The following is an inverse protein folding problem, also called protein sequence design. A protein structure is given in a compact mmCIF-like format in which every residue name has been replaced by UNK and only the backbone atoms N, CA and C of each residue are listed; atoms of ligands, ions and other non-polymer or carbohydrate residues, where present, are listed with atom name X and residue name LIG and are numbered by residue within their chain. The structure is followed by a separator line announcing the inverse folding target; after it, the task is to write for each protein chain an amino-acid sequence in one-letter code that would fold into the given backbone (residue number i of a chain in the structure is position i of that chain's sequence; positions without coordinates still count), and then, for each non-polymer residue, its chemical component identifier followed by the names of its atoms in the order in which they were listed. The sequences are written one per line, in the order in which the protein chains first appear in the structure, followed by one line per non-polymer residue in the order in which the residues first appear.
data_IF_721389900927
#
_entry.id   IF_721389900927
#
_cell.length_a   1.000
_cell.length_b   1.000
_cell.length_c   1.000
_cell.angle_alpha   90.00
_cell.angle_beta   90.00
_cell.angle_gamma   90.00
#
_symmetry.space_group_name_H-M   'P 1'
#
loop_
_entity.id
_entity.type
_entity.pdbx_description
1 polymer ?
#
# COMPACT_ATOMS: atom_id res chain seq x y z
N UNK A 1 -5.30 2.23 -7.28
CA UNK A 1 -6.81 1.48 -6.78
C UNK A 1 -7.07 2.95 -6.78
N UNK A 2 -6.60 3.88 -5.88
CA UNK A 2 -7.07 5.27 -5.75
C UNK A 2 -7.53 5.80 -6.64
N UNK A 3 -6.53 6.40 -7.30
CA UNK A 3 -6.62 7.40 -8.34
C UNK A 3 -7.41 6.91 -9.76
N UNK A 4 -7.27 5.34 -9.77
CA UNK A 4 -8.34 4.92 -10.99
C UNK A 4 -10.14 5.19 -10.50
N UNK A 5 -10.38 4.89 -9.27
CA UNK A 5 -11.35 4.91 -8.52
C UNK A 5 -11.91 6.73 -8.76
N UNK A 6 -11.36 7.38 -8.85
CA UNK A 6 -10.79 8.79 -8.85
C UNK A 6 -11.08 8.93 -9.94
N UNK A 7 -11.18 8.69 -11.08
CA UNK A 7 -11.18 8.64 -12.42
C UNK A 7 -10.16 9.35 -12.95
N UNK A 8 -9.10 8.93 -12.77
CA UNK A 8 -7.80 9.68 -13.06
C UNK A 8 -6.97 8.85 -14.43
N UNK A 9 -6.73 9.28 -15.41
CA UNK A 9 -6.11 9.03 -16.57
C UNK A 9 -5.16 8.07 -16.13
N UNK A 10 -4.62 7.05 -17.06
CA UNK A 10 -3.17 6.57 -17.01
C UNK A 10 -2.04 7.61 -16.92
N UNK A 11 -2.20 8.81 -17.74
CA UNK A 11 -1.10 9.51 -18.14
C UNK A 11 -1.10 10.90 -16.81
N UNK A 12 -2.39 11.14 -16.74
CA UNK A 12 -2.32 11.63 -15.07
C UNK A 12 -1.49 10.83 -13.71
N UNK A 13 -1.85 9.90 -13.84
CA UNK A 13 -1.29 9.01 -13.13
C UNK A 13 0.10 8.87 -12.91
N UNK A 14 0.48 8.67 -13.76
CA UNK A 14 1.92 8.52 -14.28
C UNK A 14 3.03 9.56 -13.98
N UNK A 15 2.02 10.82 -14.83
CA UNK A 15 2.98 11.94 -14.23
C UNK A 15 2.86 12.67 -12.75
N UNK A 16 1.55 12.14 -11.87
CA UNK A 16 1.49 12.68 -10.43
C UNK A 16 2.42 11.41 -9.79
N UNK A 17 2.78 10.44 -10.28
CA UNK A 17 3.85 9.11 -9.54
C UNK A 17 5.48 10.19 -9.56
N UNK A 18 5.43 10.32 -11.03
CA UNK A 18 7.06 10.77 -11.02
C UNK A 18 6.86 11.73 -10.51
N UNK A 19 6.11 12.75 -10.15
CA UNK A 19 6.48 14.17 -9.33
C UNK A 19 6.24 14.20 -8.05
N UNK A 20 5.66 13.12 -7.10
CA UNK A 20 5.26 12.46 -5.96
C UNK A 20 6.64 12.75 -5.49
N UNK A 21 6.91 12.95 -4.52
CA UNK A 21 8.26 13.16 -3.53
C UNK A 21 7.76 13.48 -2.41
N UNK A 22 7.88 11.97 -1.33
CA UNK A 22 7.19 11.82 -0.22
C UNK A 22 8.19 12.61 1.05
N UNK A 23 9.57 12.55 0.67
CA UNK A 23 10.65 13.29 1.66
C UNK A 23 10.37 14.51 1.78
N UNK A 24 9.78 15.21 0.88
CA UNK A 24 9.56 16.72 0.46
C UNK A 24 8.19 16.96 1.69
N UNK A 25 7.53 16.14 1.80
CA UNK A 25 6.32 16.55 2.84
C UNK A 25 6.04 15.72 4.57
N UNK A 26 6.74 14.92 4.24
CA UNK A 26 6.96 13.99 5.53
C UNK A 26 8.48 13.93 6.80
N UNK A 27 8.10 13.87 7.67
CA UNK A 27 9.16 14.42 8.60
C UNK A 27 8.90 12.96 9.53
N UNK A 28 10.33 12.27 10.09
CA UNK A 28 10.33 11.23 11.03
C UNK A 28 10.75 12.02 12.37
N UNK A 29 9.55 11.45 12.98
CA UNK A 29 9.21 12.27 14.46
C UNK A 29 9.43 11.19 15.21
N UNK A 30 10.52 10.54 15.95
CA UNK A 30 10.68 9.80 17.69
C UNK A 30 9.55 9.79 18.55
N UNK A 31 8.93 10.68 18.92
CA UNK A 31 8.56 11.48 20.04
C UNK A 31 6.82 10.56 19.34
N UNK A 32 6.75 10.80 17.69
CA UNK A 32 5.19 10.20 16.85
C UNK A 32 4.84 8.45 17.29
N UNK A 33 6.56 8.14 17.77
CA UNK A 33 6.20 6.59 17.91
C UNK A 33 5.53 6.09 19.33
N UNK A 34 5.90 6.70 19.56
CA UNK A 34 5.24 6.28 21.84
C UNK A 34 3.70 6.67 21.82
N UNK A 35 3.04 7.43 20.98
CA UNK A 35 1.90 7.82 20.78
C UNK A 35 0.71 7.33 19.80
N UNK A 36 1.57 6.87 18.39
CA UNK A 36 1.19 7.18 17.10
C UNK A 36 1.57 5.32 16.74
N UNK A 37 2.70 4.50 17.43
CA UNK A 37 3.23 3.68 17.06
C UNK A 37 3.58 3.74 15.42
N UNK A 38 4.36 4.96 15.49
CA UNK A 38 5.02 5.20 13.69
C UNK A 38 5.61 5.89 13.54
N UNK A 39 7.27 6.22 13.30
CA UNK A 39 7.82 7.39 13.01
C UNK A 39 7.12 8.81 12.21
N UNK A 40 6.58 7.63 11.33
CA UNK A 40 6.38 8.77 10.32
C UNK A 40 4.90 9.07 10.27
N UNK A 41 4.29 10.09 10.44
CA UNK A 41 2.57 10.98 10.89
C UNK A 41 1.84 11.00 9.44
N UNK A 42 1.08 9.70 9.20
CA UNK A 42 0.15 9.72 8.06
C UNK A 42 -0.57 11.29 7.87
N UNK A 43 -0.85 12.13 8.64
CA UNK A 43 -1.58 13.41 7.89
C UNK A 43 -1.23 13.50 7.21
N UNK A 44 0.10 14.55 7.14
CA UNK A 44 0.71 14.76 5.69
C UNK A 44 0.41 14.30 4.23
N UNK A 45 0.46 12.98 4.24
CA UNK A 45 0.28 11.87 3.14
C UNK A 45 -1.20 12.07 2.81
N UNK A 46 -1.69 12.11 4.03
CA UNK A 46 -3.58 12.39 3.81
C UNK A 46 -3.87 13.48 3.00
N UNK A 47 -3.31 14.41 3.59
CA UNK A 47 -3.38 16.11 2.88
C UNK A 47 -3.07 16.20 1.42
N UNK A 48 -1.73 15.55 1.33
CA UNK A 48 -0.94 15.47 -0.46
C UNK A 48 -2.15 14.64 -1.32
N UNK A 49 -2.66 13.32 -0.92
CA UNK A 49 -3.60 12.37 -1.61
C UNK A 49 -4.54 13.49 -2.01
N UNK A 50 -5.76 14.13 -0.11
CA UNK A 50 -6.71 14.82 -0.91
C UNK A 50 -6.05 15.74 -2.68
N UNK A 51 -5.23 16.46 -2.09
CA UNK A 51 -4.74 17.21 -3.08
C UNK A 51 -4.58 17.03 -4.63
N UNK A 52 -3.96 15.80 -4.43
CA UNK A 52 -3.86 15.34 -6.22
C UNK A 52 -5.24 14.68 -6.52
N UNK A 53 -5.96 14.30 -5.86
CA UNK A 53 -7.27 13.24 -5.91
C UNK A 53 -8.25 14.71 -6.17
N UNK A 54 -8.19 16.26 -5.90
CA UNK A 54 -9.12 17.34 -6.07
C UNK A 54 -10.70 17.33 -4.71
N UNK A 55 -9.76 16.28 -4.70
CA UNK A 55 -11.52 15.88 -3.28
C UNK A 55 -11.38 14.75 -2.53
N UNK A 56 -12.10 14.55 -1.57
CA UNK A 56 -12.76 13.92 -0.38
C UNK A 56 -13.47 12.66 -0.13
N UNK A 57 -13.82 11.86 -1.21
CA UNK A 57 -15.37 11.23 -0.93
C UNK A 57 -15.25 10.18 0.03
N UNK A 58 -16.39 9.75 0.35
CA UNK A 58 -16.44 8.62 1.06
C UNK A 58 -16.90 7.07 -0.37
N UNK A 59 -17.06 6.07 0.58
CA UNK A 59 -17.30 4.73 -0.81
C UNK A 59 -18.40 4.99 -1.04
N UNK A 60 -19.35 5.68 -0.56
CA UNK A 60 -20.38 5.73 -1.47
C UNK A 60 -20.74 6.62 -2.19
N UNK A 61 -19.75 7.53 -2.55
CA UNK A 61 -19.57 8.53 -3.29
C UNK A 61 -19.19 8.45 -4.84
N UNK A 62 -18.34 6.90 -4.58
CA UNK A 62 -17.88 6.62 -6.12
C UNK A 62 -18.38 5.52 -6.75
N UNK A 63 -18.45 6.01 -8.00
CA UNK A 63 -19.03 4.80 -9.07
C UNK A 63 -18.34 2.97 -8.78
N UNK A 64 -17.19 3.50 -9.21
CA UNK A 64 -15.99 2.23 -9.08
C UNK A 64 -15.84 1.59 -7.59
N UNK A 65 -16.98 -0.03 -8.22
CA UNK A 65 -16.37 -0.71 -6.35
C UNK A 65 -14.92 -0.92 -6.15
N UNK A 66 -14.39 -0.62 -5.27
CA UNK A 66 -13.23 -0.79 -4.40
C UNK A 66 -12.98 -1.40 -3.08
N UNK A 67 -12.22 -2.84 -3.05
CA UNK A 67 -11.95 -2.98 -1.48
C UNK A 67 -10.29 -2.29 -1.24
N UNK A 68 -10.45 -2.21 -0.30
CA UNK A 68 -9.09 -1.71 0.63
C UNK A 68 -8.83 -2.39 1.85
N UNK A 69 -7.64 -3.32 1.87
CA UNK A 69 -7.43 -3.98 2.43
C UNK A 69 -6.43 -3.29 3.79
N UNK A 70 -7.06 -3.41 5.54
CA UNK A 70 -6.29 -3.24 6.25
C UNK A 70 -6.29 -4.55 7.35
N UNK A 71 -5.38 -4.43 8.27
CA UNK A 71 -4.75 -5.12 9.09
C UNK A 71 -5.67 -5.28 10.51
N UNK A 72 -6.28 -5.49 11.05
CA UNK A 72 -6.99 -4.72 12.41
C UNK A 72 -6.08 -5.39 13.41
N UNK A 73 -5.44 -4.61 14.28
CA UNK A 73 -4.73 -4.87 15.60
C UNK A 73 -5.21 -5.68 16.67
N UNK A 74 -6.60 -5.08 17.17
CA UNK A 74 -7.59 -5.62 18.20
C UNK A 74 -8.01 -6.45 17.66
N UNK A 75 -8.76 -7.30 16.40
CA UNK A 75 -8.87 -8.64 15.84
C UNK A 75 -8.55 -9.78 15.64
N UNK A 76 -7.36 -8.89 15.08
CA UNK A 76 -5.79 -9.99 14.30
C UNK A 76 -6.56 -10.04 12.93
N UNK A 77 -7.74 -9.57 12.35
CA UNK A 77 -8.18 -10.20 11.52
C UNK A 77 -7.92 -8.56 9.92
N UNK A 78 -7.83 -9.50 8.65
CA UNK A 78 -8.10 -8.35 7.78
C UNK A 78 -9.13 -8.22 7.68
N UNK A 79 -9.80 -6.53 7.38
CA UNK A 79 -10.84 -5.71 7.04
C UNK A 79 -10.86 -5.22 5.67
N UNK A 80 -11.88 -4.96 5.02
CA UNK A 80 -11.94 -4.81 3.51
C UNK A 80 -12.84 -3.75 3.72
N UNK A 81 -12.77 -2.56 3.55
CA UNK A 81 -13.27 -1.10 3.50
C UNK A 81 -13.69 -0.95 2.01
N UNK A 82 -15.15 -1.28 1.84
CA UNK A 82 -15.93 -0.91 0.51
C UNK A 82 -17.01 -0.46 1.14
N UNK A 83 -17.42 0.10 -0.29
CA UNK A 83 -19.09 0.52 -0.21
C UNK A 83 -19.41 0.15 0.51
N UNK A 84 -19.96 -1.71 0.30
CA UNK A 84 -20.95 -3.05 0.88
C UNK A 84 -20.74 -2.83 2.47
N UNK A 85 -19.36 -2.01 3.29
CA UNK A 85 -19.31 -2.91 4.59
C UNK A 85 -18.94 -0.95 4.93
N UNK A 86 -18.39 0.05 4.94
CA UNK A 86 -18.02 1.02 5.25
C UNK A 86 -18.45 1.95 4.05
N UNK A 87 -19.66 2.38 3.78
CA UNK A 87 -19.78 3.05 2.83
C UNK A 87 -20.00 4.80 3.24
N UNK A 88 -20.24 4.92 4.42
CA UNK A 88 -19.43 6.70 4.30
C UNK A 88 -18.00 6.88 5.45
N UNK A 89 -17.52 5.95 5.10
CA UNK A 89 -16.40 5.88 5.32
C UNK A 89 -15.40 6.86 4.11
N UNK A 90 -13.92 7.95 4.72
CA UNK A 90 -13.45 8.15 3.61
C UNK A 90 -12.58 7.37 2.79
N UNK A 91 -12.05 7.42 1.32
CA UNK A 91 -11.65 6.40 0.78
C UNK A 91 -10.44 6.66 1.11
N UNK A 92 -10.07 7.70 1.36
CA UNK A 92 -8.51 8.43 1.30
C UNK A 92 -7.57 7.78 2.86
N UNK A 93 -8.95 7.81 4.19
CA UNK A 93 -8.80 7.07 5.34
C UNK A 93 -8.17 5.69 5.06
N UNK A 94 -9.06 5.12 4.63
CA UNK A 94 -8.77 3.64 4.50
C UNK A 94 -7.46 3.19 3.63
N UNK A 95 -7.04 3.92 2.47
CA UNK A 95 -6.01 4.50 2.08
C UNK A 95 -4.93 4.38 2.84
N UNK A 96 -4.76 5.23 3.79
CA UNK A 96 -3.83 5.65 4.74
C UNK A 96 -3.74 4.58 5.61
N UNK A 97 -5.07 4.00 5.91
CA UNK A 97 -4.51 2.78 6.88
C UNK A 97 -4.10 1.28 6.41
N UNK A 98 -4.04 1.21 5.11
CA UNK A 98 -3.52 -0.07 4.42
C UNK A 98 -2.23 0.23 3.87
N UNK A 99 -1.81 1.56 4.01
CA UNK A 99 -0.67 1.78 3.95
C UNK A 99 0.51 2.00 5.06
N UNK A 100 0.10 1.66 6.08
CA UNK A 100 0.32 1.81 7.22
C UNK A 100 1.18 0.97 7.83
N UNK A 101 2.78 0.78 7.17
CA UNK A 101 3.24 -0.18 6.85
C UNK A 101 4.15 -0.16 8.89
N UNK A 102 4.10 -1.18 9.65
CA UNK A 102 4.49 -1.04 11.20
C UNK A 102 5.52 -0.49 11.48
N UNK A 103 5.83 0.55 12.43
CA UNK A 103 6.91 0.75 12.85
C UNK A 103 7.75 2.52 11.80
N UNK A 104 7.02 1.94 10.72
CA UNK A 104 7.69 3.04 9.78
C UNK A 104 6.51 4.25 9.63
N UNK A 105 4.99 4.02 9.36
CA UNK A 105 4.11 5.00 9.52
C UNK A 105 3.31 4.55 10.69
N UNK A 106 2.96 6.17 10.93
CA UNK A 106 1.86 5.86 12.00
C UNK A 106 0.29 5.07 12.20
N UNK A 107 -0.16 4.25 12.83
CA UNK A 107 -1.38 3.13 12.75
C UNK A 107 -2.08 3.99 12.39
N UNK A 108 -3.31 3.61 11.84
CA UNK A 108 -4.55 4.20 12.01
C UNK A 108 -5.37 4.11 12.74
N UNK A 109 -6.68 4.54 13.18
CA UNK A 109 -7.80 4.44 13.83
C UNK A 109 -9.06 4.74 13.20
N UNK A 110 -10.35 3.84 13.93
CA UNK A 110 -11.15 4.00 13.22
C UNK A 110 -11.99 3.26 13.67
N UNK A 111 -13.32 3.88 14.41
CA UNK A 111 -14.50 3.13 15.45
C UNK A 111 -13.58 2.38 16.67
N UNK A 112 -12.53 3.01 17.04
CA UNK A 112 -11.65 2.54 18.48
C UNK A 112 -10.91 1.46 18.12
N UNK A 113 -11.00 0.72 16.96
CA UNK A 113 -9.50 -0.37 16.42
C UNK A 113 -8.83 0.81 15.38
N UNK A 114 -7.45 -0.06 15.86
CA UNK A 114 -6.27 0.06 15.33
C UNK A 114 -5.56 -0.51 14.34
N UNK A 115 -5.48 -0.38 13.01
CA UNK A 115 -5.19 -0.79 11.55
C UNK A 115 -3.80 -0.11 11.09
N UNK A 116 -3.25 -1.44 10.41
CA UNK A 116 -1.82 -1.08 9.99
C UNK A 116 -1.90 -1.89 8.73
N UNK A 117 -1.06 -1.83 7.45
CA UNK A 117 -0.85 -2.23 6.97
C UNK A 117 -1.46 -3.73 5.75
N UNK A 118 -2.81 -3.71 5.72
CA UNK A 118 -2.99 -4.95 5.12
C UNK A 118 -2.00 -6.14 4.79
N UNK A 119 -1.15 -6.30 4.02
CA UNK A 119 -0.25 -6.69 3.75
C UNK A 119 0.37 -7.74 4.84
N UNK A 120 0.00 -6.85 6.26
CA UNK A 120 0.58 -8.30 6.97
C UNK A 120 0.25 -9.38 7.30
N UNK A 121 -0.93 -9.91 6.89
CA UNK A 121 -2.12 -11.57 7.28
C UNK A 121 -1.64 -12.05 5.57
N UNK A 122 -2.64 -11.11 4.42
CA UNK A 122 -2.39 -11.55 3.45
C UNK A 122 -1.68 -11.25 1.71
N UNK A 123 -1.45 -11.94 1.45
CA UNK A 123 -0.43 -11.63 0.75
C UNK A 123 -1.17 -11.31 -0.85
N UNK A 124 -2.22 -11.89 -0.99
CA UNK A 124 -3.46 -11.54 -1.81
C UNK A 124 -4.89 -10.69 -1.09
N UNK A 125 -5.24 -9.78 -1.66
CA UNK A 125 -6.61 -9.22 -0.83
C UNK A 125 -7.97 -9.98 -1.64
N UNK A 126 -7.99 -11.68 -1.67
CA UNK A 126 -9.15 -12.33 -2.72
C UNK A 126 -10.53 -12.62 -1.93
N UNK A 127 -10.46 -12.24 -0.21
CA UNK A 127 -11.47 -12.44 0.33
C UNK A 127 -12.55 -11.91 -0.45
N UNK A 128 -12.87 -10.71 -0.57
CA UNK A 128 -14.05 -10.14 -1.51
C UNK A 128 -13.99 -10.59 -2.66
N UNK A 129 -13.32 -11.59 -3.09
CA UNK A 129 -13.68 -12.05 -4.47
C UNK A 129 -13.97 -13.86 -4.67
N UNK A 130 -14.41 -14.02 -3.37
CA UNK A 130 -13.99 -15.83 -3.44
C UNK A 130 -15.68 -16.40 -4.04
N UNK A 131 -16.89 -15.36 -4.64
CA UNK A 131 -17.43 -15.51 -5.36
C UNK A 131 -17.46 -15.36 -6.77
N UNK A 132 -16.23 -15.02 -7.02
CA UNK A 132 -15.58 -15.27 -8.64
C UNK A 132 -15.28 -16.37 -9.09
N UNK A 133 -14.87 -16.37 -10.37
CA UNK A 133 -14.39 -17.38 -11.24
C UNK A 133 -12.82 -17.54 -11.63
N UNK A 134 -12.08 -18.21 -11.39
CA UNK A 134 -10.57 -17.94 -11.50
C UNK A 134 -10.49 -17.30 -12.38
N UNK A 135 -11.18 -17.19 -13.64
CA UNK A 135 -10.36 -16.85 -14.51
C UNK A 135 -10.84 -15.27 -15.00
N UNK A 136 -12.00 -14.95 -14.00
CA UNK A 136 -12.28 -13.33 -13.69
C UNK A 136 -11.43 -12.96 -12.46
N UNK A 137 -10.46 -13.09 -12.45
CA UNK A 137 -9.79 -12.48 -11.21
C UNK A 137 -7.88 -12.23 -11.66
N UNK A 138 -7.67 -11.39 -12.07
CA UNK A 138 -6.26 -11.03 -12.48
C UNK A 138 -5.39 -10.42 -11.42
N UNK A 139 -4.72 -10.65 -10.66
CA UNK A 139 -3.65 -10.65 -9.64
C UNK A 139 -2.05 -10.18 -10.31
N UNK A 140 -1.95 -9.04 -9.40
CA UNK A 140 -0.57 -8.29 -9.64
C UNK A 140 0.14 -8.52 -8.40
N UNK A 141 1.28 -8.84 -8.78
CA UNK A 141 2.16 -9.30 -7.77
C UNK A 141 3.34 -8.28 -7.94
N UNK A 142 4.10 -7.55 -7.04
CA UNK A 142 5.48 -7.13 -7.06
C UNK A 142 6.32 -8.02 -6.44
N UNK A 143 7.24 -8.89 -7.24
CA UNK A 143 7.97 -9.57 -6.61
C UNK A 143 9.54 -8.68 -6.56
N UNK A 144 11.05 -9.03 -5.61
CA UNK A 144 11.77 -8.07 -5.43
C UNK A 144 12.79 -9.55 -5.07
N UNK A 145 13.70 -9.48 -5.54
CA UNK A 145 15.03 -10.44 -5.58
C UNK A 145 15.16 -10.19 -3.54
N UNK A 146 15.52 -11.13 -3.36
CA UNK A 146 15.92 -11.33 -1.93
C UNK A 146 17.23 -10.27 -1.73
N UNK A 147 17.39 -9.35 -1.10
CA UNK A 147 18.81 -8.77 -0.67
C UNK A 147 19.28 -9.90 0.43
N UNK A 148 19.93 -9.81 0.66
CA UNK A 148 21.09 -10.64 1.81
C UNK A 148 21.94 -9.22 2.25
N UNK A 149 21.38 -8.63 3.84
CA UNK A 149 21.90 -7.85 4.59
C UNK A 149 23.24 -8.22 5.31
N UNK A 150 24.93 -8.03 4.64
CA UNK A 150 26.00 -8.48 5.59
C UNK A 150 25.84 -8.09 7.24
N UNK A 151 25.34 -6.59 6.95
CA UNK A 151 25.47 -5.72 8.55
C UNK A 151 24.43 -5.26 8.53
N UNK A 152 23.15 -5.45 10.14
CA UNK A 152 22.47 -4.70 10.42
C UNK A 152 23.02 -3.29 11.67
N UNK A 153 23.60 -2.53 11.28
CA UNK A 153 23.70 -1.85 12.16
C UNK A 153 23.09 -0.39 12.76
N UNK A 154 21.98 0.00 12.07
CA UNK A 154 21.66 0.92 12.51
C UNK A 154 19.86 0.76 12.05
N UNK A 155 19.38 1.29 13.35
CA UNK A 155 17.82 1.05 13.65
C UNK A 155 16.85 1.05 12.68
N UNK A 156 17.04 1.87 11.50
CA UNK A 156 16.48 1.86 10.46
C UNK A 156 16.75 0.85 9.69
N UNK A 157 18.11 0.47 9.30
CA UNK A 157 17.92 -0.93 9.00
C UNK A 157 17.48 -2.05 9.85
N UNK A 158 17.37 -2.72 11.30
CA UNK A 158 17.01 -2.89 11.87
C UNK A 158 15.15 -3.27 11.56
N UNK A 159 14.53 -2.32 11.74
CA UNK A 159 13.46 -2.02 11.62
C UNK A 159 12.71 -2.32 10.09
N UNK A 160 13.26 -2.07 8.86
CA UNK A 160 13.58 -2.90 7.71
C UNK A 160 13.48 -3.71 7.59
N UNK A 161 14.47 -4.41 7.85
CA UNK A 161 14.59 -5.69 8.14
C UNK A 161 13.51 -6.60 8.84
N UNK A 162 13.22 -6.10 9.95
CA UNK A 162 12.24 -6.76 10.35
C UNK A 162 10.59 -6.65 9.85
N UNK A 163 10.46 -5.65 9.28
CA UNK A 163 9.01 -5.69 8.71
C UNK A 163 9.38 -6.46 7.05
N UNK A 164 10.50 -6.33 6.69
CA UNK A 164 10.90 -7.21 5.23
C UNK A 164 10.56 -8.30 5.57
N UNK A 165 11.16 -9.12 6.94
CA UNK A 165 11.07 -10.41 6.99
C UNK A 165 9.49 -10.70 7.22
N UNK A 166 8.93 -10.22 8.36
CA UNK A 166 7.49 -10.52 8.55
C UNK A 166 6.64 -10.40 7.40
N UNK A 167 6.81 -9.30 6.64
CA UNK A 167 5.69 -9.23 5.13
C UNK A 167 6.22 -10.74 4.28
N UNK A 168 7.57 -11.15 4.60
CA UNK A 168 8.12 -12.29 3.56
C UNK A 168 7.55 -13.83 4.03
N UNK A 169 7.39 -13.87 5.18
CA UNK A 169 6.37 -15.26 6.00
C UNK A 169 5.07 -15.35 5.84
N UNK A 170 4.38 -14.70 4.93
CA UNK A 170 3.24 -14.80 4.80
C UNK A 170 2.99 -16.25 3.72
N UNK A 171 1.36 -16.80 4.50
CA UNK A 171 0.97 -17.84 4.08
C UNK A 171 0.89 -17.67 2.56
N UNK A 172 1.20 -18.20 1.50
CA UNK A 172 1.28 -17.87 0.29
C UNK A 172 0.21 -19.27 -0.26
N UNK A 173 -1.24 -19.12 -0.38
CA UNK A 173 -2.28 -20.38 -0.74
C UNK A 173 -1.83 -20.09 -2.48
N UNK A 174 -1.23 -21.44 -2.68
CA UNK A 174 -1.55 -22.34 -4.37
C UNK A 174 -3.03 -21.62 -4.67
N UNK A 175 -3.18 -20.52 -5.59
CA UNK A 175 -4.34 -20.17 -5.96
C UNK A 175 -4.86 -20.51 -7.37
N UNK A 176 -5.80 -20.75 -8.07
CA UNK A 176 -6.33 -21.14 -9.41
C UNK A 176 -6.32 -19.82 -10.40
N UNK A 177 -5.88 -18.78 -9.69
CA UNK A 177 -6.02 -17.43 -10.56
C UNK A 177 -4.89 -16.87 -11.33
N UNK A 178 -4.86 -16.17 -12.25
CA UNK A 178 -4.32 -15.91 -13.16
C UNK A 178 -2.83 -14.98 -12.15
N UNK A 179 -1.82 -15.03 -11.77
CA UNK A 179 -0.94 -14.49 -11.39
C UNK A 179 0.58 -13.31 -12.16
N UNK A 180 0.44 -12.47 -12.20
CA UNK A 180 1.31 -11.51 -12.86
C UNK A 180 2.24 -11.14 -12.08
N UNK A 181 3.38 -11.77 -11.88
CA UNK A 181 4.56 -11.97 -11.41
C UNK A 181 5.27 -10.07 -12.08
N UNK A 182 5.94 -9.29 -11.61
CA UNK A 182 6.85 -8.31 -11.97
C UNK A 182 7.66 -8.14 -11.01
N UNK A 183 8.72 -8.25 -11.47
CA UNK A 183 9.90 -8.63 -10.56
C UNK A 183 10.94 -7.36 -10.74
N UNK A 184 10.63 -6.72 -9.98
CA UNK A 184 11.32 -5.00 -9.82
C UNK A 184 13.07 -5.21 -9.02
N UNK A 185 13.79 -6.30 -9.14
CA UNK A 185 14.93 -6.66 -9.21
C UNK A 185 15.56 -6.45 -7.44
N UNK A 186 16.31 -5.65 -7.57
CA UNK A 186 16.84 -5.10 -6.07
C UNK A 186 16.45 -3.67 -5.54
N UNK A 187 15.76 -3.23 -6.20
CA UNK A 187 14.64 -2.30 -5.74
C UNK A 187 14.26 -2.17 -3.96
N UNK A 188 14.65 -0.66 -3.63
CA UNK A 188 14.39 -1.13 -2.36
C UNK A 188 12.79 -0.04 -2.13
N UNK A 189 12.30 -0.80 -1.94
CA UNK A 189 10.70 -0.35 -1.40
C UNK A 189 10.24 0.63 -0.63
N UNK A 190 11.33 1.40 0.21
CA UNK A 190 11.07 1.75 1.42
C UNK A 190 11.96 2.85 1.03
N UNK A 191 12.92 3.21 -0.46
CA UNK A 191 12.97 4.33 -0.41
C UNK A 191 12.12 5.23 -1.40
N UNK A 192 11.15 5.76 -0.47
CA UNK A 192 10.46 6.89 -0.94
C UNK A 192 10.85 8.36 -1.67
N UNK A 193 12.30 8.07 -1.61
CA UNK A 193 12.75 9.65 -2.15
C UNK A 193 13.33 8.76 -3.88
N UNK A 194 12.80 7.96 -4.62
CA UNK A 194 13.12 7.73 -5.61
C UNK A 194 13.43 8.42 -6.52
N UNK A 195 14.30 8.39 -7.61
CA UNK A 195 14.71 9.50 -8.42
C UNK A 195 13.90 9.26 -9.28
N UNK A 196 13.97 10.23 -10.18
CA UNK A 196 12.84 10.41 -11.44
C UNK A 196 12.84 9.44 -12.45
N UNK A 197 14.57 9.07 -12.76
CA UNK A 197 14.92 8.21 -13.77
C UNK A 197 14.62 6.48 -12.87
N UNK A 198 14.60 6.03 -11.65
CA UNK A 198 14.42 5.07 -11.00
C UNK A 198 12.73 4.86 -11.09
N UNK A 199 12.07 5.61 -11.46
CA UNK A 199 10.49 6.03 -10.84
C UNK A 199 10.05 5.50 -12.67
N UNK A 200 10.67 5.72 -13.76
CA UNK A 200 10.48 6.08 -14.86
C UNK A 200 11.07 4.40 -15.80
N UNK A 201 12.22 3.93 -14.72
CA UNK A 201 12.46 2.59 -15.01
C UNK A 201 11.44 1.57 -14.38
N UNK A 202 10.83 1.64 -12.89
CA UNK A 202 9.99 0.78 -12.40
C UNK A 202 8.74 0.94 -13.75
N UNK A 203 8.19 1.87 -13.93
CA UNK A 203 7.25 1.81 -14.80
C UNK A 203 7.56 0.91 -15.82
N UNK A 204 8.52 1.30 -16.75
CA UNK A 204 8.50 0.79 -17.84
C UNK A 204 8.64 -0.87 -18.00
N UNK A 205 9.25 -1.23 -16.25
CA UNK A 205 9.31 -2.76 -16.15
C UNK A 205 8.18 -3.24 -16.68
N UNK A 206 6.88 -2.81 -15.78
CA UNK A 206 5.33 -3.19 -15.75
C UNK A 206 4.81 -3.10 -16.99
N UNK A 207 5.18 -1.82 -18.06
CA UNK A 207 4.83 -1.61 -19.40
C UNK A 207 5.13 -2.74 -20.11
N UNK A 208 6.19 -2.88 -20.02
CA UNK A 208 6.64 -3.99 -20.61
C UNK A 208 6.48 -5.25 -20.80
N UNK A 209 6.25 -5.62 -19.22
CA UNK A 209 5.66 -7.12 -19.16
C UNK A 209 4.29 -7.33 -19.80
N UNK A 210 3.56 -6.31 -19.45
CA UNK A 210 2.33 -6.28 -20.05
C UNK A 210 2.25 -6.41 -21.51
N UNK A 211 2.91 -5.56 -22.56
CA UNK A 211 2.92 -5.52 -23.82
C UNK A 211 3.64 -6.91 -24.48
N UNK A 212 4.44 -7.70 -24.07
CA UNK A 212 4.87 -8.88 -24.19
C UNK A 212 3.63 -10.06 -24.43
#
# INVERSE_FOLDING_TARGET
GLFLAMGMSVDEILATSLDLNIPNFVKIRIGSFFNKFGFVDMAPIRKKLVEICGSDPSFSEIEMKIYISAFCMNTSETVYFSKDTHPDMKIIDAVCMSMAVPFIFACGKYNGETYVDGGMKEEYPLTPFFDKKPHEITCIKIKMNRMYQDDIETPKQFVETLVRSALSNRVTYETPIQVVEINVGDTNVFDFGMSYEEKIRLFNMGFTFLSA
#
